data_IF_593608477162
#
_entry.id   IF_593608477162
#
_cell.length_a   1.000
_cell.length_b   1.000
_cell.length_c   1.000
_cell.angle_alpha   90.00
_cell.angle_beta   90.00
_cell.angle_gamma   90.00
#
_symmetry.space_group_name_H-M   'P 1'
#
loop_
_entity.id
_entity.type
_entity.pdbx_description
1 polymer ?
#
# COMPACT_ATOMS: atom_id res chain seq x y z
N UNK A 1 9.42 -46.12 67.29
CA UNK A 1 8.78 -44.97 67.39
C UNK A 1 9.60 -43.97 66.28
N UNK A 2 8.17 -44.88 65.17
CA UNK A 2 8.73 -44.52 63.85
C UNK A 2 7.62 -43.06 63.64
N UNK A 3 8.25 -41.98 63.08
CA UNK A 3 7.52 -40.96 62.18
C UNK A 3 7.92 -40.68 61.20
N UNK A 4 6.58 -40.53 60.65
CA UNK A 4 6.16 -40.59 59.55
C UNK A 4 5.93 -39.28 58.41
N UNK A 5 7.02 -39.43 57.03
CA UNK A 5 6.98 -38.64 56.14
C UNK A 5 6.08 -38.07 55.63
N UNK A 6 5.66 -36.71 55.98
CA UNK A 6 4.29 -36.62 55.21
C UNK A 6 4.80 -36.10 53.71
N UNK A 7 4.25 -36.81 53.01
CA UNK A 7 4.50 -36.44 51.31
C UNK A 7 3.65 -34.87 51.11
N UNK A 8 4.03 -34.15 50.97
CA UNK A 8 3.41 -33.18 50.45
C UNK A 8 3.63 -32.73 48.75
N UNK A 9 2.05 -33.49 48.71
CA UNK A 9 1.31 -33.47 47.06
C UNK A 9 1.42 -32.14 46.98
N UNK A 10 2.10 -31.50 46.31
CA UNK A 10 1.73 -30.57 45.37
C UNK A 10 1.27 -30.58 44.28
N UNK A 11 -0.55 -30.16 44.62
CA UNK A 11 -1.71 -30.04 43.62
C UNK A 11 -1.01 -29.42 42.91
N UNK A 12 -0.46 -29.84 41.46
CA UNK A 12 -0.51 -28.79 40.40
C UNK A 12 -2.22 -28.57 39.31
N UNK A 13 -1.83 -27.56 39.36
CA UNK A 13 -3.04 -26.56 38.99
C UNK A 13 -3.30 -26.57 37.63
N UNK A 14 -5.02 -27.40 37.56
CA UNK A 14 -5.79 -28.37 36.86
C UNK A 14 -5.64 -27.21 35.14
N UNK A 15 -4.75 -26.77 34.25
CA UNK A 15 -4.73 -26.15 33.56
C UNK A 15 -6.31 -26.13 32.33
N UNK A 16 -7.37 -25.27 32.40
CA UNK A 16 -8.31 -25.17 31.96
C UNK A 16 -8.50 -25.27 30.58
N UNK A 17 -8.81 -26.24 29.53
CA UNK A 17 -9.01 -26.42 28.03
C UNK A 17 -9.97 -25.61 27.43
N UNK A 18 -10.03 -24.38 27.44
CA UNK A 18 -11.11 -23.20 27.01
C UNK A 18 -10.22 -22.31 26.40
N UNK A 19 -8.76 -22.44 26.52
CA UNK A 19 -8.03 -21.46 26.05
C UNK A 19 -8.01 -21.43 23.79
N UNK A 20 -7.21 -23.07 23.74
CA UNK A 20 -7.05 -23.40 22.08
C UNK A 20 -7.76 -22.83 21.00
N UNK A 21 -8.81 -22.41 21.24
CA UNK A 21 -9.82 -21.69 20.12
C UNK A 21 -9.25 -20.94 19.38
N UNK A 22 -9.20 -19.69 20.65
CA UNK A 22 -9.02 -18.36 19.65
C UNK A 22 -7.59 -17.97 18.88
N UNK A 23 -6.34 -18.92 19.47
CA UNK A 23 -5.09 -18.75 18.61
C UNK A 23 -5.64 -19.80 17.18
N UNK A 24 -6.32 -21.11 17.64
CA UNK A 24 -6.53 -21.87 16.20
C UNK A 24 -7.23 -21.43 15.67
N UNK A 25 -8.37 -20.03 15.89
CA UNK A 25 -8.92 -19.31 14.78
C UNK A 25 -8.06 -18.16 14.32
N UNK A 26 -7.41 -17.84 14.64
CA UNK A 26 -6.21 -16.60 14.30
C UNK A 26 -5.33 -17.33 13.19
N UNK A 27 -4.92 -18.59 13.58
CA UNK A 27 -4.20 -19.11 12.74
C UNK A 27 -4.99 -19.75 11.49
N UNK A 28 -6.02 -20.27 11.58
CA UNK A 28 -7.00 -20.91 10.70
C UNK A 28 -7.06 -19.70 9.39
N UNK A 29 -7.97 -18.15 10.03
CA UNK A 29 -7.91 -16.74 8.84
C UNK A 29 -6.57 -16.50 8.50
N UNK A 30 -5.64 -16.70 9.21
CA UNK A 30 -4.36 -16.15 8.55
C UNK A 30 -4.07 -17.38 7.07
N UNK A 31 -3.83 -18.63 7.17
CA UNK A 31 -4.26 -19.66 6.37
C UNK A 31 -4.93 -19.33 5.44
N UNK A 32 -6.95 -19.05 5.31
CA UNK A 32 -7.48 -18.66 4.78
C UNK A 32 -7.39 -17.52 4.00
N UNK A 33 -6.96 -16.54 3.96
CA UNK A 33 -6.57 -15.20 3.45
C UNK A 33 -5.11 -15.90 2.80
N UNK A 34 -4.12 -16.66 2.96
CA UNK A 34 -3.46 -16.72 2.44
C UNK A 34 -3.83 -17.24 1.03
N UNK A 35 -5.08 -18.38 1.35
CA UNK A 35 -5.45 -19.38 0.01
C UNK A 35 -6.33 -18.64 -0.60
N UNK A 36 -7.41 -17.60 0.04
CA UNK A 36 -7.93 -17.19 -0.78
C UNK A 36 -7.55 -15.47 -1.63
N UNK A 37 -6.20 -15.01 -1.09
CA UNK A 37 -5.56 -13.79 -1.57
C UNK A 37 -5.09 -13.98 -2.77
N UNK A 38 -4.64 -15.36 -3.24
CA UNK A 38 -3.60 -16.00 -4.13
C UNK A 38 -4.07 -15.91 -5.18
N UNK A 39 -3.46 -15.02 -5.99
CA UNK A 39 -3.51 -14.76 -7.96
C UNK A 39 -3.81 -16.14 -8.00
N UNK A 40 -5.44 -16.36 -8.75
CA UNK A 40 -6.33 -15.20 -9.30
C UNK A 40 -7.45 -14.02 -8.45
N UNK A 41 -7.24 -14.66 -7.36
CA UNK A 41 -8.64 -14.07 -6.20
C UNK A 41 -7.86 -12.37 -5.89
N UNK A 42 -8.39 -11.99 -5.62
CA UNK A 42 -8.38 -10.82 -4.81
C UNK A 42 -8.66 -10.46 -3.36
N UNK A 43 -7.97 -9.50 -2.08
CA UNK A 43 -7.69 -9.26 -1.12
C UNK A 43 -9.45 -9.23 -1.24
N UNK A 44 -10.33 -9.25 -0.21
CA UNK A 44 -11.58 -8.82 0.12
C UNK A 44 -11.90 -7.87 1.69
N UNK A 45 -12.81 -6.86 2.11
CA UNK A 45 -13.34 -6.48 2.97
C UNK A 45 -13.63 -7.92 4.48
N UNK A 46 -13.86 -8.62 3.71
CA UNK A 46 -14.90 -9.41 4.57
C UNK A 46 -13.18 -10.57 5.63
N UNK A 47 -12.02 -10.30 4.65
CA UNK A 47 -10.91 -11.32 5.08
C UNK A 47 -10.21 -9.96 5.95
N UNK A 48 -10.50 -8.49 5.76
CA UNK A 48 -9.66 -7.40 6.96
C UNK A 48 -10.76 -8.14 8.51
N UNK A 49 -11.70 -7.76 7.85
CA UNK A 49 -12.65 -8.18 8.89
C UNK A 49 -12.74 -9.43 9.80
N UNK A 50 -12.63 -10.36 8.91
CA UNK A 50 -12.21 -11.61 10.28
C UNK A 50 -11.15 -11.62 11.01
N UNK A 51 -9.62 -10.76 10.32
CA UNK A 51 -8.59 -10.84 11.07
C UNK A 51 -8.53 -9.86 11.91
N UNK A 52 -9.40 -8.80 11.98
CA UNK A 52 -9.40 -7.94 12.86
C UNK A 52 -10.10 -8.08 14.09
N UNK A 53 -11.31 -9.04 13.70
CA UNK A 53 -12.41 -9.56 14.96
C UNK A 53 -11.17 -10.93 15.50
N UNK A 54 -10.48 -11.62 14.75
CA UNK A 54 -9.78 -12.71 15.27
C UNK A 54 -8.61 -12.10 16.39
N UNK A 55 -8.32 -10.69 15.62
CA UNK A 55 -6.62 -10.16 16.82
C UNK A 55 -7.69 -9.95 18.25
N UNK A 56 -9.14 -9.08 17.77
CA UNK A 56 -9.42 -8.22 19.06
C UNK A 56 -9.96 -9.64 19.98
N UNK A 57 -10.32 -10.13 19.68
CA UNK A 57 -10.93 -11.76 20.36
C UNK A 57 -9.81 -12.38 21.11
N UNK A 58 -8.34 -11.91 20.98
CA UNK A 58 -7.60 -12.46 21.81
C UNK A 58 -7.45 -11.59 23.76
N UNK A 59 -7.29 -12.76 24.15
CA UNK A 59 -7.38 -12.70 25.71
C UNK A 59 -5.87 -12.25 25.98
N UNK A 60 -6.09 -11.13 26.83
CA UNK A 60 -4.42 -10.79 27.04
C UNK A 60 -3.72 -11.53 27.85
N UNK A 61 -4.27 -12.86 27.96
CA UNK A 61 -3.60 -13.66 28.92
C UNK A 61 -3.18 -14.87 27.30
N UNK A 62 -3.89 -15.10 26.45
CA UNK A 62 -3.14 -15.54 25.62
C UNK A 62 -2.42 -15.36 24.72
N UNK A 63 -0.99 -15.31 25.04
CA UNK A 63 0.23 -15.07 24.69
C UNK A 63 0.67 -15.19 23.16
N UNK A 64 0.28 -14.37 22.00
CA UNK A 64 0.73 -14.79 20.76
C UNK A 64 2.31 -15.08 20.86
N UNK A 65 2.50 -16.50 20.19
CA UNK A 65 4.03 -17.07 20.19
C UNK A 65 4.39 -15.66 19.04
N UNK A 66 6.24 -15.42 19.77
CA UNK A 66 7.03 -14.71 18.28
C UNK A 66 6.39 -15.11 16.88
N UNK A 67 6.64 -16.27 16.72
CA UNK A 67 6.45 -17.29 15.16
C UNK A 67 4.88 -16.34 14.49
N UNK A 68 4.06 -16.70 15.66
CA UNK A 68 2.79 -16.49 15.00
C UNK A 68 2.59 -14.84 14.79
N UNK A 69 3.24 -13.91 15.80
CA UNK A 69 2.42 -12.46 15.52
C UNK A 69 4.17 -11.85 14.66
N UNK A 70 4.81 -12.78 14.29
CA UNK A 70 5.61 -12.46 12.91
C UNK A 70 4.79 -12.80 11.60
N UNK A 71 4.27 -14.21 11.36
CA UNK A 71 3.44 -14.45 10.25
C UNK A 71 1.64 -13.80 10.45
N UNK A 72 1.07 -13.12 11.57
CA UNK A 72 0.80 -11.92 11.22
C UNK A 72 1.07 -10.30 10.67
N UNK A 73 1.85 -10.14 11.10
CA UNK A 73 2.70 -8.94 10.50
C UNK A 73 3.19 -8.89 9.17
N UNK A 74 3.50 -10.17 8.73
CA UNK A 74 3.81 -10.19 7.38
C UNK A 74 2.29 -10.61 6.38
N UNK A 75 1.34 -10.39 7.11
CA UNK A 75 -0.19 -10.85 6.81
C UNK A 75 -0.25 -9.43 6.33
N UNK A 76 -0.43 -8.31 7.09
CA UNK A 76 -0.65 -6.99 7.21
C UNK A 76 0.14 -6.17 6.23
N UNK A 77 1.36 -6.62 6.63
CA UNK A 77 2.29 -5.94 5.01
C UNK A 77 2.12 -6.36 4.03
N UNK A 78 1.13 -7.40 3.54
CA UNK A 78 0.84 -7.89 2.35
C UNK A 78 -0.47 -7.18 2.07
N UNK A 79 -1.38 -7.14 3.15
CA UNK A 79 -2.20 -6.48 2.85
C UNK A 79 -2.14 -4.94 2.48
N UNK A 80 -1.14 -4.86 3.22
CA UNK A 80 -0.76 -2.82 2.65
C UNK A 80 -0.06 -2.79 1.46
N UNK A 81 0.59 -3.63 1.14
CA UNK A 81 1.38 -3.84 -0.45
C UNK A 81 0.32 -3.74 -1.58
N UNK A 82 -1.24 -4.57 -0.95
CA UNK A 82 -2.43 -5.34 -2.15
C UNK A 82 -3.27 -3.66 -2.19
N UNK A 83 -3.06 -3.28 -0.39
CA UNK A 83 -3.94 -1.34 -0.92
C UNK A 83 -3.35 -0.67 -1.18
N UNK A 84 -1.91 -0.78 -1.39
CA UNK A 84 -1.06 0.60 -2.39
C UNK A 84 -0.90 0.63 -3.55
N UNK A 85 -1.38 -0.99 -4.00
CA UNK A 85 -1.43 -1.20 -5.63
C UNK A 85 -2.17 -1.39 -6.32
N UNK A 86 -3.95 -1.24 -5.37
CA UNK A 86 -4.79 -1.52 -5.93
C UNK A 86 -5.59 -2.76 -6.72
N UNK A 87 -4.61 -3.37 -5.99
CA UNK A 87 -5.06 -5.28 -5.66
C UNK A 87 -5.55 -5.78 -4.85
N UNK A 88 -6.71 -5.19 -4.61
CA UNK A 88 -8.21 -5.74 -3.68
C UNK A 88 -9.49 -5.08 -4.52
N UNK A 89 -10.05 -5.63 -3.63
CA UNK A 89 -11.81 -5.83 -3.93
C UNK A 89 -12.29 -4.60 -3.82
N UNK A 90 -12.10 -3.37 -4.73
CA UNK A 90 -12.84 -2.12 -4.65
C UNK A 90 -13.97 -1.75 -4.85
N UNK A 91 -14.79 -2.99 -4.66
CA UNK A 91 -16.35 -2.82 -5.10
C UNK A 91 -16.92 -3.17 -3.61
N UNK A 92 -16.51 -2.99 -2.56
CA UNK A 92 -16.73 -3.10 -1.51
C UNK A 92 -16.24 -1.57 -0.32
N UNK A 93 -17.31 -0.93 -0.29
CA UNK A 93 -16.91 0.51 0.16
C UNK A 93 -16.00 0.60 1.63
N UNK A 94 -16.58 -0.63 2.42
CA UNK A 94 -16.01 -0.96 3.84
C UNK A 94 -14.57 -1.41 4.25
N UNK A 95 -13.98 -1.63 2.38
CA UNK A 95 -12.44 -1.78 2.54
C UNK A 95 -11.75 -1.46 3.17
N UNK A 96 -11.91 0.24 2.96
CA UNK A 96 -11.28 1.39 3.17
C UNK A 96 -10.93 1.25 4.66
N UNK A 97 -12.26 1.29 5.72
CA UNK A 97 -12.84 1.27 6.89
C UNK A 97 -12.53 0.19 7.75
N UNK A 98 -12.55 -1.06 7.57
CA UNK A 98 -11.97 -2.22 7.81
C UNK A 98 -10.49 -2.62 8.05
N UNK A 99 -9.90 -1.86 6.77
CA UNK A 99 -8.61 -1.82 6.42
C UNK A 99 -7.47 -0.65 8.14
N UNK A 100 -8.30 0.31 8.21
CA UNK A 100 -7.86 1.48 8.92
C UNK A 100 -8.13 0.90 10.16
N UNK A 101 -9.27 0.33 10.51
CA UNK A 101 -9.34 -0.65 11.63
C UNK A 101 -8.45 -1.41 12.50
N UNK A 102 -8.44 -2.53 10.93
CA UNK A 102 -7.44 -3.33 11.66
C UNK A 102 -6.14 -2.64 11.60
N UNK A 103 -5.31 -1.99 11.15
CA UNK A 103 -4.53 -1.06 11.54
C UNK A 103 -4.56 -0.46 12.78
N UNK A 104 -5.56 -0.07 13.43
CA UNK A 104 -5.72 0.78 14.62
C UNK A 104 -5.84 -0.55 15.99
N UNK A 105 -6.23 -1.63 15.58
CA UNK A 105 -6.56 -2.74 16.92
C UNK A 105 -4.98 -3.46 16.76
N UNK A 106 -4.17 -3.81 15.65
CA UNK A 106 -3.23 -4.09 15.70
C UNK A 106 -1.80 -3.36 15.83
N UNK A 107 -1.79 -2.01 16.09
CA UNK A 107 -1.04 -1.12 16.42
C UNK A 107 -1.06 -1.14 18.01
N UNK A 108 -2.06 -1.27 18.96
CA UNK A 108 -2.15 -1.72 20.38
C UNK A 108 -2.30 -3.11 20.84
N UNK A 109 -1.31 -3.98 20.15
CA UNK A 109 -0.71 -5.36 20.43
C UNK A 109 0.43 -4.95 21.25
N UNK A 110 0.75 -6.25 22.51
CA UNK A 110 1.74 -6.03 23.00
C UNK A 110 2.55 -6.58 22.71
N UNK A 111 2.48 -7.91 21.72
CA UNK A 111 3.32 -8.77 21.12
C UNK A 111 4.32 -8.31 20.03
N UNK A 112 4.02 -7.62 19.34
CA UNK A 112 4.49 -6.34 18.69
C UNK A 112 5.72 -5.88 19.13
N UNK A 113 7.03 -5.61 18.05
CA UNK A 113 8.29 -4.66 18.67
C UNK A 113 8.08 -3.69 18.28
N UNK A 114 8.54 -1.98 18.93
CA UNK A 114 8.53 -0.86 18.96
C UNK A 114 8.48 -0.88 17.52
N UNK A 115 9.51 -0.97 16.55
CA UNK A 115 9.84 -1.10 15.04
C UNK A 115 8.24 -1.32 14.28
N UNK A 116 8.23 -2.28 14.71
CA UNK A 116 6.49 -3.03 13.88
C UNK A 116 5.36 -1.74 13.87
N UNK A 117 5.20 -1.85 15.21
CA UNK A 117 4.13 -0.33 15.70
C UNK A 117 4.57 0.68 15.31
N UNK A 118 5.71 1.23 14.72
CA UNK A 118 5.63 2.65 14.53
C UNK A 118 5.89 2.05 12.62
N UNK A 119 5.88 1.15 11.85
CA UNK A 119 5.88 1.03 10.86
C UNK A 119 4.43 0.68 10.58
N UNK A 120 3.53 0.59 11.58
CA UNK A 120 2.11 0.44 11.35
C UNK A 120 1.23 1.84 11.17
N UNK A 121 2.26 2.69 12.15
CA UNK A 121 2.03 4.18 12.21
C UNK A 121 1.53 4.69 11.47
N UNK A 122 3.23 4.31 10.32
CA UNK A 122 3.29 5.03 9.28
C UNK A 122 2.66 4.97 8.17
N UNK A 123 2.22 3.64 7.87
CA UNK A 123 0.69 3.16 7.46
C UNK A 123 -0.54 3.71 7.49
N UNK A 124 -1.15 3.99 9.05
CA UNK A 124 -1.87 4.66 9.17
C UNK A 124 -2.58 6.14 8.68
N UNK A 125 -0.56 6.69 9.28
CA UNK A 125 -0.84 8.04 8.70
C UNK A 125 -0.75 8.31 7.17
N UNK A 126 0.20 7.24 6.24
CA UNK A 126 -0.27 7.25 4.89
C UNK A 126 -1.61 7.24 4.19
N UNK A 127 -2.67 6.59 4.94
CA UNK A 127 -3.99 5.83 4.79
C UNK A 127 -4.49 7.46 5.05
N UNK A 128 -4.50 7.89 6.34
CA UNK A 128 -5.44 9.13 6.62
C UNK A 128 -5.15 10.57 5.95
N UNK A 129 -3.49 10.66 5.09
CA UNK A 129 -3.01 11.87 4.91
C UNK A 129 -3.36 11.62 3.19
N UNK A 130 -3.44 10.16 3.05
CA UNK A 130 -4.02 10.09 1.10
C UNK A 130 -5.18 9.74 1.02
N UNK A 131 -6.21 9.74 1.89
CA UNK A 131 -7.79 9.73 2.16
C UNK A 131 -8.54 10.97 2.28
N UNK A 132 -7.74 12.28 2.28
CA UNK A 132 -8.14 13.53 1.95
C UNK A 132 -9.25 14.16 1.28
N UNK A 133 -9.55 12.75 0.06
CA UNK A 133 -10.32 12.62 -1.30
C UNK A 133 -11.08 11.55 -1.93
N UNK A 134 -11.88 10.92 -0.60
CA UNK A 134 -12.88 9.75 -0.83
C UNK A 134 -14.09 10.23 -1.15
N UNK A 135 -14.14 11.71 -2.02
CA UNK A 135 -15.29 11.13 -2.85
C UNK A 135 -14.54 11.65 -4.28
N UNK A 136 -14.98 10.93 -4.96
CA UNK A 136 -14.30 10.78 -6.87
C UNK A 136 -12.73 10.62 -6.66
N UNK A 137 -12.05 9.41 -6.18
CA UNK A 137 -10.88 9.15 -7.13
C UNK A 137 -10.73 7.90 -7.32
N UNK A 138 -11.44 6.60 -8.14
CA UNK A 138 -11.22 5.62 -8.66
C UNK A 138 -9.90 5.55 -9.30
N UNK A 139 -8.40 5.10 -8.85
CA UNK A 139 -7.77 4.40 -9.50
C UNK A 139 -6.58 5.04 -10.80
N UNK A 140 -5.84 5.62 -10.56
CA UNK A 140 -4.21 5.30 -11.07
C UNK A 140 -3.59 6.95 -11.23
N UNK A 141 -2.87 6.99 -9.43
CA UNK A 141 -2.13 7.42 -8.89
C UNK A 141 -0.42 6.86 -9.44
N UNK A 142 -0.32 5.98 -10.70
CA UNK A 142 0.88 5.28 -10.87
C UNK A 142 1.94 6.02 -12.12
N UNK A 143 0.81 5.89 -13.10
CA UNK A 143 1.57 5.89 -14.80
C UNK A 143 0.76 7.38 -15.47
N UNK A 144 -0.17 8.17 -14.62
CA UNK A 144 -1.07 9.49 -14.66
C UNK A 144 0.16 10.54 -14.15
N UNK A 145 0.58 10.57 -13.39
CA UNK A 145 1.53 11.40 -12.26
C UNK A 145 2.58 11.93 -13.21
N UNK A 146 3.28 10.71 -14.18
CA UNK A 146 4.38 11.05 -15.14
C UNK A 146 4.11 11.92 -16.75
N UNK A 147 2.68 11.56 -16.47
CA UNK A 147 2.68 11.88 -17.87
C UNK A 147 2.25 13.76 -17.43
N UNK A 148 1.53 13.71 -16.73
CA UNK A 148 1.10 15.28 -15.87
C UNK A 148 2.48 15.62 -15.66
N UNK A 149 3.65 15.40 -14.56
CA UNK A 149 4.51 16.15 -14.69
C UNK A 149 5.40 16.63 -16.13
N UNK A 150 5.27 15.46 -17.17
CA UNK A 150 5.89 16.27 -18.14
C UNK A 150 5.04 17.44 -18.88
N UNK A 151 3.69 17.27 -18.35
CA UNK A 151 3.14 18.05 -19.22
C UNK A 151 3.12 19.55 -18.39
N UNK A 152 3.12 19.16 -17.02
CA UNK A 152 3.09 20.62 -16.26
C UNK A 152 4.72 21.18 -15.93
N UNK A 153 5.45 20.21 -16.74
CA UNK A 153 6.97 20.69 -17.00
C UNK A 153 6.86 21.50 -18.37
N UNK A 154 6.43 21.40 -19.23
CA UNK A 154 6.03 21.78 -20.55
C UNK A 154 5.37 22.70 -21.11
N UNK A 155 4.60 23.15 -19.38
CA UNK A 155 3.30 24.58 -19.12
C UNK A 155 4.72 25.47 -18.55
N UNK A 156 5.44 25.18 -17.34
CA UNK A 156 6.37 25.77 -16.92
C UNK A 156 7.17 26.42 -17.32
N UNK A 157 7.54 25.79 -18.68
CA UNK A 157 8.81 26.06 -19.66
C UNK A 157 8.33 27.13 -20.93
N UNK A 158 6.79 27.34 -20.80
CA UNK A 158 6.03 28.51 -21.62
C UNK A 158 5.58 29.83 -20.89
N UNK A 159 5.59 29.59 -19.64
CA UNK A 159 5.74 30.91 -19.09
C UNK A 159 6.82 31.29 -18.32
N UNK A 160 8.09 30.58 -18.67
CA UNK A 160 9.24 31.13 -18.20
C UNK A 160 9.79 32.26 -19.28
N UNK A 161 9.26 32.03 -20.38
CA UNK A 161 9.75 32.60 -21.57
C UNK A 161 8.77 33.80 -21.86
N UNK A 162 7.56 34.36 -21.02
CA UNK A 162 7.19 35.27 -20.82
C UNK A 162 7.43 36.23 -20.34
N UNK A 163 8.37 36.34 -19.04
CA UNK A 163 8.87 37.95 -18.51
C UNK A 163 9.85 38.23 -19.35
N UNK A 164 10.65 37.08 -20.12
CA UNK A 164 11.72 38.11 -21.31
C UNK A 164 11.40 38.86 -22.40
N UNK A 165 9.94 38.68 -22.52
CA UNK A 165 8.75 39.33 -23.50
C UNK A 165 8.52 40.62 -22.99
N UNK A 166 7.96 40.77 -21.78
CA UNK A 166 7.45 41.56 -21.07
C UNK A 166 8.57 42.60 -21.01
N UNK A 167 10.00 42.61 -20.39
CA UNK A 167 11.29 42.93 -20.30
C UNK A 167 11.24 43.91 -21.68
N UNK A 168 10.71 43.76 -22.49
CA UNK A 168 11.16 44.41 -24.07
C UNK A 168 10.46 45.25 -24.33
N UNK A 169 9.55 45.24 -23.61
CA UNK A 169 8.40 46.80 -23.69
C UNK A 169 8.46 48.13 -23.19
N UNK A 170 9.04 47.37 -21.99
CA UNK A 170 9.49 49.11 -21.52
C UNK A 170 10.63 49.82 -21.62
N UNK A 171 11.07 49.45 -22.58
CA UNK A 171 12.15 50.76 -23.31
C UNK A 171 11.32 51.58 -24.36
N UNK A 172 11.11 52.55 -23.62
CA UNK A 172 10.26 54.03 -24.90
C UNK A 172 11.16 53.96 -26.05
N UNK A 173 10.99 53.76 -26.85
CA UNK A 173 10.62 54.68 -28.20
C UNK A 173 9.80 55.31 -29.40
N UNK A 174 9.43 56.41 -29.22
CA UNK A 174 7.78 56.99 -29.70
C UNK A 174 8.38 57.20 -30.85
N UNK A 175 8.29 56.72 -32.11
CA UNK A 175 8.04 57.06 -33.36
C UNK A 175 6.88 56.27 -34.71
N UNK A 176 5.93 57.40 -34.37
CA UNK A 176 5.26 57.94 -35.36
C UNK A 176 5.15 56.98 -36.71
N UNK A 177 4.24 56.38 -37.03
CA UNK A 177 4.32 55.43 -38.59
C UNK A 177 2.06 55.41 -38.76
N UNK A 178 1.47 56.32 -40.12
CA UNK A 178 0.50 56.02 -40.38
C UNK A 178 0.84 55.17 -41.70
N UNK A 179 -0.70 54.24 -41.67
CA UNK A 179 -1.13 53.20 -43.01
C UNK A 179 -1.79 51.58 -42.13
N UNK A 180 -2.82 52.23 -42.53
CA UNK A 180 -3.98 52.25 -43.60
C UNK A 180 -3.93 50.05 -44.18
N UNK A 181 -5.37 50.00 -43.62
CA UNK A 181 -6.29 48.57 -44.68
C UNK A 181 -6.11 47.67 -44.99
N UNK A 182 -7.40 46.58 -44.71
CA UNK A 182 -7.95 45.94 -45.41
C UNK A 182 -7.99 44.50 -45.65
N UNK A 183 -9.13 43.38 -45.33
CA UNK A 183 -9.91 42.45 -45.70
C UNK A 183 -8.94 41.48 -45.63
N UNK A 184 -9.38 40.07 -45.91
CA UNK A 184 -10.62 39.49 -45.85
C UNK A 184 -10.34 38.10 -45.94
N UNK A 185 -11.21 36.93 -45.38
CA UNK A 185 -11.84 35.78 -46.28
C UNK A 185 -11.41 34.59 -45.92
N UNK A 186 -11.77 33.77 -45.21
CA UNK A 186 -11.60 31.91 -44.89
C UNK A 186 -11.59 31.43 -46.65
N UNK A 187 -11.36 30.46 -46.92
CA UNK A 187 -11.61 29.09 -46.44
C UNK A 187 -11.28 27.74 -46.12
N UNK A 188 -11.89 27.12 -45.47
CA UNK A 188 -11.92 25.37 -45.62
C UNK A 188 -11.81 24.74 -47.29
N UNK A 189 -10.98 23.67 -47.27
CA UNK A 189 -11.68 22.37 -47.14
C UNK A 189 -10.90 21.17 -46.49
N UNK A 190 -12.00 20.07 -46.82
CA UNK A 190 -11.35 18.67 -46.30
C UNK A 190 -10.54 18.11 -47.74
N UNK A 191 -9.73 16.92 -46.55
CA UNK A 191 -10.03 15.50 -47.08
C UNK A 191 -8.89 14.54 -46.49
N UNK A 192 -9.33 13.65 -46.56
CA UNK A 192 -8.87 11.82 -46.24
C UNK A 192 -7.66 11.96 -46.88
N UNK A 193 -7.08 10.80 -46.37
CA UNK A 193 -6.55 9.47 -46.82
C UNK A 193 -4.97 8.74 -46.70
N UNK A 194 -5.26 7.30 -46.83
CA UNK A 194 -4.39 6.44 -46.14
C UNK A 194 -3.25 6.28 -45.21
N UNK A 195 -3.07 4.86 -44.09
CA UNK A 195 -3.53 3.67 -44.41
C UNK A 195 -2.09 3.32 -44.68
N UNK A 196 -1.74 2.25 -43.26
CA UNK A 196 -0.58 1.25 -43.31
C UNK A 196 -1.16 -0.02 -42.48
N UNK A 197 -0.76 -1.11 -42.87
CA UNK A 197 -0.90 -2.21 -42.35
C UNK A 197 0.45 -2.73 -41.88
N UNK A 198 0.26 -3.65 -40.93
CA UNK A 198 1.90 -4.61 -40.89
C UNK A 198 1.96 -4.80 -39.59
N UNK A 199 1.55 -5.60 -38.75
CA UNK A 199 2.43 -7.16 -38.45
C UNK A 199 3.51 -7.32 -38.06
N UNK A 200 4.10 -8.06 -37.32
CA UNK A 200 4.98 -8.67 -36.56
C UNK A 200 4.97 -8.39 -34.95
N UNK A 201 4.59 -9.72 -33.89
CA UNK A 201 5.27 -10.44 -33.54
C UNK A 201 6.19 -10.46 -33.52
N UNK A 202 7.19 -10.89 -31.85
CA UNK A 202 8.47 -11.18 -31.29
C UNK A 202 7.84 -11.81 -30.26
N UNK A 203 8.51 -13.29 -30.05
CA UNK A 203 8.70 -13.31 -28.87
C UNK A 203 9.63 -13.58 -28.45
N UNK A 204 10.11 -13.46 -27.15
CA UNK A 204 10.99 -13.02 -26.10
C UNK A 204 10.99 -13.81 -24.45
N UNK A 205 11.39 -15.16 -24.61
CA UNK A 205 11.05 -15.73 -23.81
C UNK A 205 12.28 -16.09 -22.85
N UNK A 206 12.59 -16.09 -21.66
CA UNK A 206 13.40 -16.15 -20.84
C UNK A 206 13.72 -15.94 -19.15
N UNK A 207 13.11 -16.50 -18.27
CA UNK A 207 13.59 -18.15 -17.67
C UNK A 207 14.76 -17.96 -17.05
N UNK A 208 14.48 -17.94 -15.92
CA UNK A 208 16.23 -18.35 -14.55
C UNK A 208 16.26 -17.10 -13.66
N UNK A 209 16.96 -17.23 -12.55
CA UNK A 209 16.91 -18.25 -11.61
C UNK A 209 18.15 -18.45 -10.79
N UNK A 210 18.08 -18.18 -9.63
CA UNK A 210 19.50 -18.51 -8.57
C UNK A 210 19.66 -17.38 -7.57
N UNK A 211 19.50 -17.74 -6.48
CA UNK A 211 20.59 -18.07 -5.18
C UNK A 211 21.48 -16.24 -4.87
N UNK A 212 21.61 -15.68 -4.07
CA UNK A 212 21.36 -16.62 -2.17
C UNK A 212 23.03 -16.62 -2.22
N UNK A 213 22.87 -15.93 -1.33
CA UNK A 213 24.32 -16.17 -0.11
C UNK A 213 24.09 -14.71 1.12
N UNK A 214 23.64 -15.38 2.04
CA UNK A 214 23.81 -14.53 3.23
C UNK A 214 24.95 -14.23 3.82
N UNK A 215 25.23 -13.27 4.83
CA UNK A 215 26.67 -13.27 5.25
C UNK A 215 26.06 -12.50 6.36
N UNK A 216 26.24 -13.86 7.49
CA UNK A 216 25.92 -13.81 8.62
C UNK A 216 27.35 -12.47 9.54
N UNK A 217 26.68 -11.35 10.24
CA UNK A 217 27.58 -10.84 11.28
C UNK A 217 27.33 -11.38 12.84
N UNK A 218 28.35 -11.98 13.18
CA UNK A 218 28.81 -12.45 14.37
C UNK A 218 29.39 -11.30 15.32
N UNK A 219 28.42 -10.74 16.10
CA UNK A 219 28.83 -9.69 17.04
C UNK A 219 28.77 -9.88 18.49
N UNK A 220 29.85 -10.50 19.13
CA UNK A 220 30.64 -10.79 20.28
C UNK A 220 30.29 -9.68 20.73
N UNK A 221 29.47 -10.38 22.36
CA UNK A 221 29.53 -9.47 23.54
C UNK A 221 30.51 -10.00 24.03
N UNK A 222 31.41 -9.28 24.88
CA UNK A 222 32.38 -9.49 26.08
C UNK A 222 31.42 -8.92 27.22
N UNK A 223 31.90 -9.71 28.16
CA UNK A 223 30.80 -9.81 29.65
C UNK A 223 31.19 -8.07 30.07
#
# INVERSE_FOLDING_TARGET
AEHRRAQSTCRRPLRRPLRAGAMMYLSQVLTDIRKESAPPKTLRAEHLFKLNEAVFNLSEEDAVDAPLAFKLFQAVEKIQISYNTGKYDNTDSNFFYDYLALLGTMQNQHFFTQKQTEKMLSWIKEVVDGSELTEESGGKSGKSLEVENDKLRKRLAKYEDLPTAIRGIDEDKPAKGKGKAKSASAPEPEAKGKGSKGKAEDEGKGKNKGKGKGKVVEEYYEP
#
